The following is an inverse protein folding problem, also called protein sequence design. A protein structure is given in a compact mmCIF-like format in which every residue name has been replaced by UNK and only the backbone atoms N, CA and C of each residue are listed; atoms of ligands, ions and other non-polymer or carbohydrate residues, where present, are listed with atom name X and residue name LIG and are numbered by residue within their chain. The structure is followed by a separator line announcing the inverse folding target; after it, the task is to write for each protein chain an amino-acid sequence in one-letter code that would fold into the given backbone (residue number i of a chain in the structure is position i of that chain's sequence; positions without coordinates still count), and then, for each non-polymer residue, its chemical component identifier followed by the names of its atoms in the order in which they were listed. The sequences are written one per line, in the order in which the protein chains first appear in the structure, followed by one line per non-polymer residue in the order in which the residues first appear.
data_IF_391856659449
#
_entry.id   IF_391856659449
#
_cell.length_a   1.000
_cell.length_b   1.000
_cell.length_c   1.000
_cell.angle_alpha   90.00
_cell.angle_beta   90.00
_cell.angle_gamma   90.00
#
_symmetry.space_group_name_H-M   'P 1'
#
loop_
_entity.id
_entity.type
_entity.pdbx_description
1 polymer ?
#
# COMPACT_ATOMS: atom_id res chain seq x y z
N UNK A 1 -2.34 22.08 -9.16
CA UNK A 1 -3.54 20.73 -9.61
C UNK A 1 -5.22 21.28 -9.48
N UNK A 2 -6.20 21.22 -9.65
CA UNK A 2 -7.83 21.86 -9.46
C UNK A 2 -8.13 21.63 -8.38
N UNK A 3 -9.21 21.66 -7.50
CA UNK A 3 -10.05 21.16 -6.78
C UNK A 3 -10.61 20.00 -7.26
N UNK A 4 -11.07 19.62 -8.99
CA UNK A 4 -11.50 18.59 -8.75
C UNK A 4 -10.57 17.40 -9.25
N UNK A 5 -9.45 17.61 -9.24
CA UNK A 5 -8.36 16.49 -9.44
C UNK A 5 -7.58 15.69 -8.04
N UNK A 6 -7.97 16.87 -7.18
CA UNK A 6 -7.94 16.56 -5.75
C UNK A 6 -8.69 15.71 -5.29
N UNK A 7 -9.95 15.79 -5.16
CA UNK A 7 -11.00 15.17 -5.53
C UNK A 7 -11.12 13.60 -6.12
N UNK A 8 -10.82 13.69 -7.27
CA UNK A 8 -10.64 12.48 -7.90
C UNK A 8 -9.49 11.39 -7.37
N UNK A 9 -8.44 11.97 -6.67
CA UNK A 9 -7.41 11.30 -6.19
C UNK A 9 -7.93 11.21 -5.04
N UNK A 10 -8.07 11.93 -3.81
CA UNK A 10 -8.78 11.37 -3.13
C UNK A 10 -9.97 9.92 -3.38
N UNK A 11 -10.67 10.00 -3.89
CA UNK A 11 -11.63 9.02 -3.92
C UNK A 11 -10.54 7.63 -4.45
N UNK A 12 -9.58 7.83 -5.29
CA UNK A 12 -8.66 6.65 -5.76
C UNK A 12 -7.96 6.19 -4.64
N UNK A 13 -7.70 7.02 -3.35
CA UNK A 13 -6.50 6.50 -2.51
C UNK A 13 -7.48 5.74 -1.28
N UNK A 14 -9.10 6.32 -1.65
CA UNK A 14 -9.72 5.57 -1.19
C UNK A 14 -10.17 4.52 -0.90
N UNK A 15 -10.34 4.09 -2.08
CA UNK A 15 -10.34 2.90 -2.87
C UNK A 15 -9.56 2.18 -2.51
N UNK A 16 -8.54 2.32 -3.13
CA UNK A 16 -7.32 1.53 -2.95
C UNK A 16 -6.64 1.04 -1.53
N UNK A 17 -7.54 1.91 -0.51
CA UNK A 17 -6.63 1.71 0.64
C UNK A 17 -8.05 0.68 1.08
N UNK A 18 -9.08 0.75 0.79
CA UNK A 18 -10.00 -0.32 1.34
C UNK A 18 -10.06 -1.81 0.51
N UNK A 19 -9.50 -1.79 -0.36
CA UNK A 19 -8.86 -2.84 -1.54
C UNK A 19 -8.05 -3.58 -0.56
N UNK A 20 -6.93 -3.09 -0.27
CA UNK A 20 -5.72 -3.34 0.72
C UNK A 20 -5.88 -3.85 2.15
N UNK A 21 -7.07 -3.23 2.74
CA UNK A 21 -7.23 -3.68 4.01
C UNK A 21 -8.37 -4.69 3.79
N UNK A 22 -8.96 -4.83 2.85
CA UNK A 22 -9.70 -6.54 2.31
C UNK A 22 -8.90 -7.62 2.20
N UNK A 23 -7.96 -7.42 1.52
CA UNK A 23 -6.78 -8.07 1.01
C UNK A 23 -5.66 -8.68 2.37
N UNK A 24 -5.58 -7.50 3.34
CA UNK A 24 -4.94 -8.10 4.73
C UNK A 24 -5.75 -8.75 6.02
N UNK A 25 -6.88 -8.57 5.48
CA UNK A 25 -7.83 -9.41 6.14
C UNK A 25 -8.18 -11.13 5.79
N UNK A 26 -7.93 -11.17 4.30
CA UNK A 26 -8.12 -12.26 3.72
C UNK A 26 -6.58 -13.45 4.19
N UNK A 27 -5.25 -12.36 4.11
CA UNK A 27 -3.99 -12.70 4.60
C UNK A 27 -3.74 -13.66 6.03
N UNK A 28 -4.68 -12.49 6.94
CA UNK A 28 -4.72 -13.04 8.66
C UNK A 28 -5.84 -14.16 8.57
N UNK A 29 -6.92 -14.63 7.77
CA UNK A 29 -7.20 -15.86 8.00
C UNK A 29 -6.58 -16.90 7.41
N UNK A 30 -5.76 -16.57 6.05
CA UNK A 30 -4.34 -17.68 6.47
C UNK A 30 -3.50 -18.07 6.92
N UNK A 31 -3.46 -17.03 7.23
CA UNK A 31 -1.96 -16.90 8.61
C UNK A 31 -2.07 -18.10 9.65
N UNK A 32 -3.51 -17.90 10.39
CA UNK A 32 -4.14 -17.86 11.34
C UNK A 32 -4.67 -19.66 11.19
N UNK A 33 -4.95 -19.96 9.29
CA UNK A 33 -4.88 -21.02 9.50
C UNK A 33 -4.26 -22.32 10.11
N UNK A 34 -4.22 -22.22 11.75
CA UNK A 34 -3.33 -23.36 12.34
C UNK A 34 -4.61 -25.04 12.48
N UNK A 35 -5.12 -25.25 11.50
CA UNK A 35 -5.88 -26.59 11.43
C UNK A 35 -4.78 -27.76 11.82
N UNK A 36 -5.08 -29.29 12.59
CA UNK A 36 -4.67 -29.83 12.79
C UNK A 36 -3.97 -30.36 11.57
N UNK A 37 -2.26 -30.03 11.24
CA UNK A 37 -1.93 -30.96 10.32
C UNK A 37 -1.97 -32.03 9.96
N UNK A 38 -2.70 -32.51 9.23
CA UNK A 38 -3.00 -34.46 9.08
C UNK A 38 -2.30 -34.17 7.54
N UNK A 39 -1.51 -34.28 7.68
CA UNK A 39 -0.18 -34.16 6.55
C UNK A 39 1.27 -34.87 6.24
N UNK A 40 1.99 -35.40 5.68
CA UNK A 40 3.49 -35.72 5.18
C UNK A 40 4.37 -34.33 6.03
N UNK A 41 5.76 -35.01 5.78
CA UNK A 41 7.22 -33.84 6.23
C UNK A 41 7.00 -32.90 5.13
N UNK A 42 6.65 -33.33 3.87
CA UNK A 42 6.82 -32.48 2.58
C UNK A 42 6.07 -31.10 2.23
N UNK A 43 4.84 -31.80 2.65
CA UNK A 43 3.41 -30.64 2.57
C UNK A 43 3.44 -29.93 3.54
N UNK A 44 3.86 -30.47 5.12
CA UNK A 44 3.81 -29.28 6.06
C UNK A 44 5.28 -28.26 5.47
N UNK A 45 6.17 -28.54 4.83
CA UNK A 45 6.96 -27.45 4.16
C UNK A 45 6.94 -26.71 3.71
N UNK A 46 5.87 -26.86 2.51
CA UNK A 46 5.13 -26.15 1.60
C UNK A 46 4.24 -25.37 2.19
N UNK A 47 3.13 -25.68 3.17
CA UNK A 47 2.67 -24.53 4.03
C UNK A 47 3.27 -24.04 4.47
N UNK A 48 4.20 -24.32 5.43
CA UNK A 48 5.16 -23.19 5.51
C UNK A 48 5.38 -22.19 4.61
N UNK A 49 6.04 -22.86 3.46
CA UNK A 49 6.71 -21.72 2.60
C UNK A 49 5.74 -20.62 2.10
N UNK A 50 4.34 -21.27 2.14
CA UNK A 50 3.21 -20.28 1.85
C UNK A 50 2.85 -19.19 2.38
N UNK A 51 2.88 -19.54 4.00
CA UNK A 51 2.90 -18.83 4.90
C UNK A 51 3.49 -17.83 5.51
N UNK A 52 4.90 -18.20 4.71
CA UNK A 52 6.07 -17.30 4.21
C UNK A 52 5.84 -16.22 3.25
N UNK A 53 5.65 -16.73 2.49
CA UNK A 53 5.09 -15.78 1.56
C UNK A 53 4.65 -15.16 1.30
N UNK A 54 2.73 -15.07 2.23
CA UNK A 54 1.99 -14.07 2.71
C UNK A 54 2.25 -13.26 3.70
N UNK A 55 2.83 -13.76 4.53
CA UNK A 55 3.40 -13.03 5.66
C UNK A 55 4.41 -11.62 5.11
N UNK A 56 5.34 -11.73 3.92
CA UNK A 56 5.66 -10.98 3.39
C UNK A 56 5.00 -10.13 2.42
N UNK A 57 3.70 -10.39 1.70
CA UNK A 57 2.94 -9.72 0.88
C UNK A 57 2.42 -8.55 1.51
N UNK A 58 1.66 -9.43 2.88
CA UNK A 58 1.22 -8.76 3.62
C UNK A 58 2.00 -7.36 4.50
N UNK A 59 3.52 -7.79 4.63
CA UNK A 59 4.02 -6.68 5.08
C UNK A 59 4.22 -5.79 3.98
N UNK A 60 4.33 -6.01 2.83
CA UNK A 60 4.74 -5.06 1.46
C UNK A 60 3.22 -4.41 1.49
N UNK A 61 2.64 -4.59 1.74
CA UNK A 61 0.66 -4.24 1.46
C UNK A 61 0.70 -3.15 2.63
N UNK A 62 1.16 -3.78 4.24
CA UNK A 62 1.13 -2.39 5.12
C UNK A 62 1.40 -1.11 4.89
N UNK A 63 2.99 -1.13 4.52
CA UNK A 63 4.48 -0.60 4.23
C UNK A 63 3.42 0.04 2.64
N UNK A 64 1.98 -0.05 2.06
CA UNK A 64 1.51 1.26 0.61
C UNK A 64 0.66 1.59 1.65
N UNK A 65 -0.12 0.87 2.45
CA UNK A 65 -1.24 1.52 2.94
C UNK A 65 -0.89 2.66 4.15
N UNK A 66 0.20 2.70 4.93
CA UNK A 66 1.02 3.43 5.78
C UNK A 66 1.38 4.71 4.69
N UNK A 67 1.43 4.41 3.28
CA UNK A 67 1.79 5.31 2.32
C UNK A 67 0.48 6.24 2.03
N UNK A 68 -0.59 5.38 1.72
CA UNK A 68 -1.98 5.79 1.25
C UNK A 68 -2.43 7.00 2.32
N UNK A 69 -2.20 6.20 3.37
CA UNK A 69 -2.72 7.05 5.00
C UNK A 69 -2.06 8.56 4.98
N UNK A 70 -1.03 8.77 4.92
CA UNK A 70 -0.15 9.71 4.57
C UNK A 70 -0.43 10.52 3.62
N UNK A 71 -0.88 10.16 2.38
CA UNK A 71 -0.92 10.86 1.09
C UNK A 71 -2.47 11.44 1.52
N UNK A 72 -3.45 10.52 2.09
CA UNK A 72 -5.36 11.14 2.02
C UNK A 72 -4.75 12.64 3.71
N UNK A 73 -3.66 12.21 4.41
CA UNK A 73 -3.67 13.03 5.60
C UNK A 73 -2.74 14.35 4.89
N UNK A 74 -2.22 14.09 3.81
CA UNK A 74 -1.85 15.79 3.35
C UNK A 74 -2.79 16.24 2.31
N UNK A 75 -3.85 15.51 1.52
CA UNK A 75 -4.69 16.25 1.03
C UNK A 75 -5.76 16.84 2.41
N UNK A 76 -6.03 16.40 3.36
CA UNK A 76 -6.19 17.26 4.31
C UNK A 76 -5.87 18.17 5.07
N UNK A 77 -4.48 18.13 4.56
CA UNK A 77 -3.57 19.55 4.98
C UNK A 77 -3.03 20.56 3.82
N UNK A 78 -3.96 20.13 2.66
CA UNK A 78 -3.63 21.46 1.67
C UNK A 78 -2.27 20.95 1.32
N UNK A 79 -1.28 19.96 1.49
CA UNK A 79 -0.23 19.89 1.21
C UNK A 79 0.20 18.64 0.04
N UNK A 80 -0.98 18.00 -0.47
CA UNK A 80 -1.07 17.27 -1.27
C UNK A 80 -0.06 17.35 -2.82
N UNK A 81 0.56 16.54 -3.17
CA UNK A 81 1.53 16.60 -4.27
C UNK A 81 2.57 17.72 -4.26
N UNK A 82 3.28 17.88 -3.01
CA UNK A 82 4.04 18.09 -2.79
C UNK A 82 5.67 16.93 -1.98
N UNK A 83 6.76 16.88 -2.77
CA UNK A 83 7.68 15.95 -2.14
C UNK A 83 8.19 16.26 -0.84
N UNK A 84 8.49 15.31 0.01
CA UNK A 84 8.59 15.54 1.59
C UNK A 84 10.19 15.86 1.77
N UNK A 85 11.05 15.63 0.45
CA UNK A 85 12.48 15.78 0.88
C UNK A 85 12.75 16.92 -0.13
N UNK A 86 12.36 17.62 -0.58
CA UNK A 86 13.06 18.88 -1.53
C UNK A 86 11.85 19.78 -1.55
N UNK A 87 10.61 19.62 -0.85
CA UNK A 87 9.35 20.41 -1.20
C UNK A 87 8.99 20.76 -2.45
N UNK A 88 9.52 20.51 -3.68
CA UNK A 88 8.72 20.91 -4.81
C UNK A 88 7.87 20.20 -5.15
N UNK A 89 7.09 20.25 -6.05
CA UNK A 89 5.78 19.73 -6.74
C UNK A 89 6.12 18.36 -7.44
N UNK A 90 5.44 17.48 -7.12
CA UNK A 90 5.63 16.20 -7.79
C UNK A 90 4.32 16.25 -9.03
N UNK A 91 5.20 15.90 -10.41
CA UNK A 91 4.51 15.75 -11.01
C UNK A 91 3.10 15.05 -11.10
N UNK A 92 1.94 15.77 -11.95
CA UNK A 92 0.67 15.03 -12.33
C UNK A 92 0.37 13.75 -12.70
N UNK A 93 1.11 13.64 -13.84
CA UNK A 93 1.49 12.43 -14.32
C UNK A 93 2.46 11.35 -13.64
N UNK A 94 2.88 11.47 -12.29
CA UNK A 94 3.61 10.36 -11.71
C UNK A 94 2.30 10.17 -10.73
N UNK A 95 1.40 11.13 -9.73
CA UNK A 95 0.31 10.86 -9.04
C UNK A 95 -0.59 10.02 -9.67
N UNK A 96 -0.82 10.07 -11.04
CA UNK A 96 -1.63 9.53 -11.76
C UNK A 96 -1.69 8.21 -12.17
N UNK A 97 -0.08 8.11 -12.14
CA UNK A 97 0.58 6.36 -11.47
C UNK A 97 0.84 5.49 -10.58
N UNK A 98 1.17 6.60 -9.41
CA UNK A 98 1.12 6.33 -7.84
C UNK A 98 0.61 7.28 -7.06
N UNK A 99 -1.03 7.75 -7.10
CA UNK A 99 -0.95 8.56 -6.04
C UNK A 99 -0.91 8.53 -4.78
N UNK A 100 -0.42 7.39 -4.54
CA UNK A 100 0.10 7.72 -2.78
C UNK A 100 1.30 8.06 -2.78
N UNK A 101 2.48 8.54 -3.58
CA UNK A 101 3.92 8.26 -3.33
C UNK A 101 3.80 10.42 -3.16
N UNK A 102 4.97 10.05 -1.94
CA UNK A 102 5.70 11.42 -1.46
C UNK A 102 6.49 11.74 -1.53
N UNK A 103 7.24 11.29 -2.64
CA UNK A 103 8.54 11.95 -3.45
C UNK A 103 8.68 12.13 -4.75
N UNK A 104 8.89 12.81 -5.02
CA UNK A 104 9.24 13.32 -6.56
C UNK A 104 10.04 12.04 -6.76
N UNK A 105 10.45 12.29 -8.56
CA UNK A 105 11.28 10.96 -9.48
C UNK A 105 12.67 11.51 -9.09
N UNK A 106 13.01 12.60 -8.83
CA UNK A 106 14.12 13.08 -8.79
C UNK A 106 14.81 12.88 -7.40
N UNK A 107 13.98 12.66 -6.04
CA UNK A 107 14.34 12.55 -5.36
C UNK A 107 14.45 10.95 -4.82
N UNK A 108 14.12 9.82 -5.89
CA UNK A 108 13.98 8.76 -6.25
C UNK A 108 15.12 7.64 -6.77
N UNK A 109 15.30 8.29 -7.64
CA UNK A 109 16.72 8.38 -8.35
C UNK A 109 18.32 8.73 -7.87
N UNK A 110 18.12 9.63 -6.32
CA UNK A 110 19.11 9.68 -5.93
C UNK A 110 18.84 9.33 -4.51
#
# INVERSE_FOLDING_TARGET
MTQEEILDFKELLIKERNEILKELVEDESILNNSMDYVGDSAEYAFDNLDKELVSKISFQQKETLKKIEKALKKLEEETYGKCEKCESEISVERLNILPYTTICKACIDK
#
